data_IF_401438545464
#
_entry.id   IF_401438545464
#
_cell.length_a   1.000
_cell.length_b   1.000
_cell.length_c   1.000
_cell.angle_alpha   90.00
_cell.angle_beta   90.00
_cell.angle_gamma   90.00
#
_symmetry.space_group_name_H-M   'P 1'
#
loop_
_entity.id
_entity.type
_entity.pdbx_description
1 polymer ?
#
# COMPACT_ATOMS: atom_id res chain seq x y z
N UNK A 1 -33.91 -16.71 1.03
CA UNK A 1 -32.48 -16.27 1.48
C UNK A 1 -31.65 -17.07 -0.31
N UNK A 2 -30.78 -15.62 -0.49
CA UNK A 2 -29.71 -15.37 0.29
C UNK A 2 -29.12 -14.27 0.42
N UNK A 3 -29.10 -13.91 1.60
CA UNK A 3 -28.86 -12.34 2.43
C UNK A 3 -27.03 -12.45 2.22
N UNK A 4 -26.54 -13.36 1.87
CA UNK A 4 -24.95 -13.17 2.25
C UNK A 4 -23.90 -12.38 1.32
N UNK A 5 -24.41 -11.87 0.42
CA UNK A 5 -24.10 -10.77 -0.62
C UNK A 5 -23.93 -9.28 -0.26
N UNK A 6 -24.99 -9.49 0.89
CA UNK A 6 -25.68 -7.85 1.31
C UNK A 6 -23.97 -7.00 2.22
N UNK A 7 -23.67 -7.84 2.78
CA UNK A 7 -23.20 -7.15 3.90
C UNK A 7 -21.36 -6.91 2.95
N UNK A 8 -21.00 -7.44 2.23
CA UNK A 8 -20.06 -6.42 1.45
C UNK A 8 -20.18 -5.84 0.63
N UNK A 9 -21.28 -5.74 0.07
CA UNK A 9 -22.06 -4.73 -0.94
C UNK A 9 -22.38 -3.19 0.17
N UNK A 10 -22.08 -3.33 1.22
CA UNK A 10 -23.49 -2.86 2.58
C UNK A 10 -21.29 -2.09 2.94
N UNK A 11 -20.60 -2.72 2.99
CA UNK A 11 -19.40 -1.99 3.71
C UNK A 11 -18.80 -1.04 2.68
N UNK A 12 -18.68 -1.35 0.97
CA UNK A 12 -18.56 -0.51 0.08
C UNK A 12 -19.32 0.65 -0.34
N UNK A 13 -20.41 1.20 0.65
CA UNK A 13 -21.41 1.71 0.55
C UNK A 13 -21.07 3.11 1.63
N UNK A 14 -20.14 3.20 2.20
CA UNK A 14 -19.80 3.86 3.75
C UNK A 14 -18.97 4.63 3.64
N UNK A 15 -18.84 5.40 4.57
CA UNK A 15 -17.82 6.49 4.90
C UNK A 15 -15.97 5.87 4.61
N UNK A 16 -16.29 4.43 5.11
CA UNK A 16 -15.25 3.90 5.56
C UNK A 16 -15.01 2.91 3.78
N UNK A 17 -15.86 3.28 2.95
CA UNK A 17 -15.70 2.67 2.06
C UNK A 17 -14.18 2.47 1.17
N UNK A 18 -13.75 4.09 1.59
CA UNK A 18 -12.13 4.45 1.00
C UNK A 18 -11.25 3.84 1.92
N UNK A 19 -11.44 3.82 2.86
CA UNK A 19 -10.23 2.83 4.52
C UNK A 19 -10.36 1.39 3.48
N UNK A 20 -11.34 0.73 3.55
CA UNK A 20 -11.38 -0.44 2.89
C UNK A 20 -10.54 -0.67 1.40
N UNK A 21 -11.49 0.28 0.49
CA UNK A 21 -10.87 0.33 -0.99
C UNK A 21 -8.89 0.32 -1.15
N UNK A 22 -8.46 1.49 -0.07
CA UNK A 22 -7.03 1.47 -0.27
C UNK A 22 -6.73 0.21 0.58
N UNK A 23 -6.83 -0.13 1.80
CA UNK A 23 -6.11 -1.46 1.95
C UNK A 23 -6.26 -2.65 1.23
N UNK A 24 -7.55 -2.97 0.19
CA UNK A 24 -7.42 -3.83 -0.53
C UNK A 24 -6.33 -3.62 -1.87
N UNK A 25 -6.61 -2.42 -2.16
CA UNK A 25 -5.46 -2.24 -3.43
C UNK A 25 -4.06 -2.51 -2.90
N UNK A 26 -3.21 -1.62 -1.84
CA UNK A 26 -1.92 -1.94 -0.85
C UNK A 26 -2.14 -3.94 -0.74
N UNK A 27 -2.89 -4.56 -0.27
CA UNK A 27 -2.75 -5.87 -0.50
C UNK A 27 -2.93 -6.61 -1.83
N UNK A 28 -3.31 -5.99 -2.64
CA UNK A 28 -3.52 -6.77 -4.00
C UNK A 28 -1.91 -6.51 -4.23
N UNK A 29 -1.55 -5.28 -3.95
CA UNK A 29 0.35 -4.64 -5.03
C UNK A 29 0.94 -5.90 -4.30
N UNK A 30 0.56 -5.69 -2.69
CA UNK A 30 1.84 -6.81 -1.86
C UNK A 30 1.63 -8.02 -2.12
N UNK A 31 0.60 -8.64 -2.69
CA UNK A 31 0.69 -10.02 -3.32
C UNK A 31 1.27 -10.15 -4.46
N UNK A 32 1.16 -9.41 -5.56
CA UNK A 32 1.69 -9.40 -6.60
C UNK A 32 3.02 -9.04 -6.45
N UNK A 33 3.65 -8.50 -5.94
CA UNK A 33 4.97 -8.36 -5.64
C UNK A 33 5.57 -9.54 -4.89
N UNK A 34 5.00 -10.00 -3.65
CA UNK A 34 5.30 -11.39 -3.28
C UNK A 34 5.13 -12.73 -4.37
N UNK A 35 4.27 -12.53 -4.92
CA UNK A 35 4.52 -13.02 -6.31
C UNK A 35 5.71 -13.38 -7.28
N UNK A 36 5.80 -11.92 -7.96
CA UNK A 36 7.06 -11.68 -8.33
C UNK A 36 8.59 -11.99 -8.17
N UNK A 37 8.59 -11.25 -6.61
CA UNK A 37 9.65 -11.69 -5.72
C UNK A 37 10.22 -13.20 -5.51
N UNK A 38 8.85 -14.12 -5.63
CA UNK A 38 9.08 -15.58 -5.11
C UNK A 38 9.70 -16.25 -6.43
N UNK A 39 8.94 -15.74 -7.85
CA UNK A 39 9.84 -15.92 -9.21
C UNK A 39 10.55 -15.77 -9.66
N UNK A 40 11.14 -14.55 -9.07
CA UNK A 40 12.78 -14.39 -9.14
C UNK A 40 13.82 -15.13 -8.66
N UNK A 41 13.20 -15.46 -7.25
CA UNK A 41 14.22 -16.68 -6.38
C UNK A 41 13.78 -17.95 -6.56
N UNK A 42 13.00 -18.51 -7.72
CA UNK A 42 12.85 -19.75 -7.38
C UNK A 42 14.08 -20.74 -8.00
N UNK A 43 15.19 -20.56 -8.22
CA UNK A 43 16.46 -20.89 -8.60
C UNK A 43 17.23 -21.20 -7.32
N UNK A 44 16.99 -20.30 -6.00
CA UNK A 44 17.87 -20.67 -4.68
C UNK A 44 16.86 -20.75 -4.10
N UNK A 45 16.06 -21.22 -4.19
CA UNK A 45 14.99 -21.93 -2.99
C UNK A 45 14.95 -23.35 -3.24
N UNK A 46 15.54 -23.80 -2.22
CA UNK A 46 14.32 -25.55 -1.87
C UNK A 46 13.19 -25.34 -2.01
N UNK A 47 12.51 -25.91 -2.49
CA UNK A 47 10.95 -26.07 -2.59
C UNK A 47 10.42 -26.80 -1.34
N UNK A 48 10.13 -26.23 -0.32
CA UNK A 48 9.25 -27.17 0.69
C UNK A 48 7.59 -26.36 0.57
N UNK A 49 6.89 -26.88 0.18
CA UNK A 49 5.66 -26.64 0.17
C UNK A 49 4.68 -26.30 1.33
N UNK A 50 5.65 -26.48 2.64
CA UNK A 50 5.05 -25.83 4.16
C UNK A 50 5.69 -24.62 4.22
N UNK A 51 6.92 -24.54 3.69
CA UNK A 51 7.75 -23.28 3.94
C UNK A 51 7.08 -22.18 3.12
N UNK A 52 6.52 -22.31 1.55
CA UNK A 52 6.21 -21.62 1.07
C UNK A 52 4.69 -21.13 1.33
N UNK A 53 3.93 -21.77 2.57
CA UNK A 53 2.42 -21.32 2.76
C UNK A 53 2.95 -20.43 3.69
N UNK A 54 3.77 -20.75 4.86
CA UNK A 54 4.55 -19.97 5.68
C UNK A 54 4.54 -18.37 5.39
N UNK A 55 5.28 -18.44 4.18
CA UNK A 55 5.76 -17.25 3.63
C UNK A 55 4.59 -16.15 3.49
N UNK A 56 3.58 -17.04 2.64
CA UNK A 56 2.35 -16.56 2.71
C UNK A 56 1.84 -15.62 3.25
N UNK A 57 1.59 -16.65 4.17
CA UNK A 57 0.09 -16.18 5.63
C UNK A 57 1.38 -15.31 6.22
N UNK A 58 2.15 -15.07 6.85
CA UNK A 58 3.47 -14.36 7.68
C UNK A 58 3.21 -13.26 6.69
N UNK A 59 3.47 -13.03 5.23
CA UNK A 59 3.87 -11.83 4.13
C UNK A 59 2.07 -11.48 4.53
N UNK A 60 0.74 -11.74 4.26
CA UNK A 60 -0.46 -11.02 4.62
C UNK A 60 -0.73 -11.02 6.07
N UNK A 61 0.17 -11.59 6.87
CA UNK A 61 -0.34 -10.50 7.80
C UNK A 61 0.58 -9.76 8.68
N UNK A 62 1.99 -9.32 7.81
CA UNK A 62 2.80 -8.31 7.78
C UNK A 62 2.10 -7.00 6.82
N UNK A 63 1.48 -7.25 5.59
CA UNK A 63 0.88 -6.55 5.44
C UNK A 63 -0.19 -5.64 4.99
N UNK A 64 -1.44 -6.36 5.77
CA UNK A 64 -2.16 -6.14 6.89
C UNK A 64 -1.92 -4.94 7.66
N UNK A 65 -0.90 -5.86 8.72
CA UNK A 65 -0.11 -4.33 9.40
C UNK A 65 0.22 -3.15 9.15
N UNK A 66 1.03 -3.11 7.85
CA UNK A 66 1.58 -2.46 7.46
C UNK A 66 0.31 -1.52 6.93
N UNK A 67 -0.61 -2.06 6.14
CA UNK A 67 -1.88 -1.28 5.58
C UNK A 67 -2.50 -0.68 6.39
N UNK A 68 -2.68 -1.12 7.74
CA UNK A 68 -4.09 -0.40 8.94
C UNK A 68 -2.80 0.23 9.52
N UNK A 69 -1.14 0.71 9.60
CA UNK A 69 -0.63 1.35 10.45
C UNK A 69 -0.29 2.38 9.63
N UNK A 70 -0.56 2.63 8.42
CA UNK A 70 -0.57 4.00 7.07
C UNK A 70 -1.94 4.53 7.63
N UNK A 71 -3.07 3.86 7.39
CA UNK A 71 -4.51 4.52 7.43
C UNK A 71 -4.93 4.37 8.93
N UNK A 72 -3.93 4.21 9.49
CA UNK A 72 -4.78 3.93 11.42
C UNK A 72 -5.06 5.77 11.60
N UNK A 73 -4.01 6.80 11.71
CA UNK A 73 -4.26 8.34 11.83
C UNK A 73 -5.95 8.84 11.09
N UNK A 74 -6.23 8.41 9.71
CA UNK A 74 -7.16 8.29 8.96
C UNK A 74 -8.18 7.23 9.46
N UNK A 75 -8.19 6.04 10.21
CA UNK A 75 -9.30 5.47 10.88
C UNK A 75 -9.42 6.16 11.55
N UNK A 76 -9.00 6.81 12.60
CA UNK A 76 -8.94 7.99 13.77
C UNK A 76 -9.94 9.27 13.50
N UNK A 77 -9.76 9.50 12.18
CA UNK A 77 -10.36 10.80 11.34
C UNK A 77 -11.77 10.76 11.06
N UNK A 78 -11.67 9.27 10.50
CA UNK A 78 -13.45 8.64 9.92
C UNK A 78 -14.61 8.71 11.52
N UNK A 79 -13.67 7.80 12.68
CA UNK A 79 -14.11 7.98 14.28
C UNK A 79 -14.77 9.06 14.26
N UNK A 80 -13.67 10.35 14.46
CA UNK A 80 -14.01 10.90 15.33
C UNK A 80 -14.42 12.43 14.60
N UNK A 81 -14.57 12.72 13.56
CA UNK A 81 -15.27 13.57 12.69
C UNK A 81 -16.90 14.02 12.86
N UNK A 82 -17.22 15.20 13.14
CA UNK A 82 -18.29 15.05 13.06
C UNK A 82 -19.62 15.18 12.32
N UNK A 83 -20.76 14.46 12.59
CA UNK A 83 -21.22 13.88 11.30
C UNK A 83 -22.04 15.07 10.40
N UNK A 84 -21.90 16.25 11.17
CA UNK A 84 -22.84 17.41 10.34
C UNK A 84 -21.92 18.30 9.09
N UNK A 85 -20.97 17.45 9.59
CA UNK A 85 -19.67 18.09 8.44
C UNK A 85 -19.43 16.76 7.15
N UNK A 86 -19.56 15.77 8.10
CA UNK A 86 -20.00 14.70 6.28
C UNK A 86 -19.79 15.23 5.12
N UNK A 87 -18.66 15.53 4.02
CA UNK A 87 -19.06 15.70 2.51
C UNK A 87 -18.85 17.00 2.71
N UNK A 88 -18.53 17.83 3.52
CA UNK A 88 -18.06 18.84 3.30
C UNK A 88 -16.84 19.50 2.91
N UNK A 89 -16.63 20.25 1.86
CA UNK A 89 -15.62 20.82 1.39
C UNK A 89 -14.44 20.91 2.30
N UNK A 90 -14.12 20.82 3.21
CA UNK A 90 -12.85 20.43 4.16
C UNK A 90 -12.69 19.04 4.48
N UNK A 91 -13.93 18.28 4.72
CA UNK A 91 -13.71 16.74 4.67
C UNK A 91 -13.24 16.22 3.77
N UNK A 92 -13.69 16.67 2.37
CA UNK A 92 -13.03 16.04 1.06
C UNK A 92 -11.74 16.32 0.96
N UNK A 93 -11.46 17.73 1.08
CA UNK A 93 -9.97 18.20 1.35
C UNK A 93 -8.97 17.44 1.79
N UNK A 94 -9.52 17.14 3.50
CA UNK A 94 -8.84 16.31 4.27
C UNK A 94 -8.41 14.93 3.29
N UNK A 95 -9.62 14.74 3.63
CA UNK A 95 -9.15 13.13 2.96
C UNK A 95 -8.77 12.53 1.43
N UNK A 96 -9.02 13.68 0.20
CA UNK A 96 -8.05 13.74 -0.95
C UNK A 96 -7.04 13.84 -0.44
N UNK A 97 -6.28 15.02 0.54
CA UNK A 97 -4.79 15.36 0.37
C UNK A 97 -4.14 13.80 1.26
N UNK A 98 -5.14 13.64 2.66
CA UNK A 98 -4.27 12.54 3.34
C UNK A 98 -4.15 11.35 2.21
N UNK A 99 -5.33 10.78 1.44
CA UNK A 99 -5.05 9.59 0.44
C UNK A 99 -3.98 9.72 -0.53
N UNK A 100 -3.37 11.43 -1.51
CA UNK A 100 -2.57 11.36 -1.74
C UNK A 100 -1.37 10.98 -1.63
N UNK A 101 -0.99 11.40 -0.25
CA UNK A 101 0.38 11.30 1.10
C UNK A 101 0.26 9.68 0.48
N UNK A 102 -0.71 9.31 1.43
CA UNK A 102 -0.27 8.15 1.89
C UNK A 102 -0.10 6.91 0.73
N UNK A 103 -1.11 6.77 -0.33
CA UNK A 103 -0.76 6.31 -1.34
C UNK A 103 0.21 6.13 -2.31
N UNK A 104 1.05 7.73 -2.22
CA UNK A 104 2.58 8.12 -2.75
C UNK A 104 3.20 7.30 -1.66
N UNK A 105 3.28 6.97 -0.60
CA UNK A 105 4.07 6.48 0.31
C UNK A 105 4.26 5.09 -0.01
N UNK A 106 3.19 4.36 0.17
CA UNK A 106 2.73 3.08 0.05
C UNK A 106 3.31 2.79 -1.57
N UNK A 107 3.32 3.31 -2.87
CA UNK A 107 3.54 3.14 -3.78
C UNK A 107 5.37 2.94 -3.87
N UNK A 108 6.14 4.23 -3.28
CA UNK A 108 7.29 4.18 -3.42
C UNK A 108 8.01 3.81 -2.40
N UNK A 109 7.25 2.87 -1.36
CA UNK A 109 7.65 2.03 -0.12
C UNK A 109 7.58 0.61 -1.60
N UNK A 110 6.59 0.29 -2.24
CA UNK A 110 6.16 -1.38 -2.47
C UNK A 110 7.47 -1.31 -3.80
N UNK A 111 7.74 -0.01 -4.10
CA UNK A 111 8.71 0.00 -5.27
C UNK A 111 10.31 0.00 -4.71
N UNK A 112 10.58 0.82 -3.82
CA UNK A 112 11.80 0.17 -3.29
C UNK A 112 11.82 -1.09 -2.72
N UNK A 113 11.21 -1.76 -2.35
CA UNK A 113 11.08 -3.38 -2.12
C UNK A 113 12.10 -4.14 -3.55
N UNK A 114 11.81 -3.57 -4.73
CA UNK A 114 12.67 -4.41 -5.34
C UNK A 114 14.52 -4.08 -5.73
N UNK A 115 14.87 -2.89 -5.31
CA UNK A 115 16.17 -3.12 -4.91
C UNK A 115 16.99 -3.35 -3.89
N UNK A 116 15.96 -3.29 -2.83
CA UNK A 116 15.95 -3.94 -1.89
C UNK A 116 16.11 -5.21 -1.62
N UNK A 117 15.55 -5.95 -2.51
CA UNK A 117 15.46 -7.30 -2.35
C UNK A 117 16.74 -7.71 -3.19
N UNK A 118 17.38 -7.00 -4.59
CA UNK A 118 18.31 -7.21 -5.24
C UNK A 118 19.51 -7.71 -4.70
N UNK A 119 19.05 -6.55 -3.39
CA UNK A 119 20.58 -6.51 -2.47
C UNK A 119 21.15 -7.05 -1.52
N UNK A 120 19.92 -7.41 -0.86
CA UNK A 120 19.75 -8.09 0.44
C UNK A 120 19.17 -9.55 0.67
N UNK A 121 18.54 -9.69 -0.42
CA UNK A 121 17.47 -11.34 -1.23
C UNK A 121 16.35 -11.26 0.06
N UNK A 122 16.11 -10.17 0.96
CA UNK A 122 15.03 -9.99 1.89
C UNK A 122 14.25 -8.70 2.06
N UNK A 123 12.91 -8.93 2.06
CA UNK A 123 11.98 -7.80 2.25
C UNK A 123 12.26 -6.92 3.53
N UNK A 124 11.60 -5.81 3.77
CA UNK A 124 12.11 -4.48 4.42
C UNK A 124 11.96 -5.13 5.97
N UNK A 125 13.14 -4.93 6.49
CA UNK A 125 13.15 -5.04 7.96
C UNK A 125 14.22 -4.31 8.82
N UNK A 126 14.95 -4.65 9.84
CA UNK A 126 15.50 -3.88 10.77
C UNK A 126 16.79 -3.44 9.71
N UNK A 127 17.74 -3.88 8.90
CA UNK A 127 18.30 -3.89 7.54
C UNK A 127 18.06 -2.71 6.93
N UNK A 128 16.88 -2.07 6.62
CA UNK A 128 16.29 -0.74 6.24
C UNK A 128 16.75 0.19 7.16
N UNK A 129 16.10 -0.26 8.32
CA UNK A 129 16.56 0.82 9.37
C UNK A 129 18.12 1.07 9.50
N UNK A 130 19.07 0.29 9.28
CA UNK A 130 20.12 0.62 9.69
C UNK A 130 20.61 1.37 7.94
N UNK A 131 19.95 1.20 7.28
CA UNK A 131 20.94 1.67 6.02
C UNK A 131 20.54 3.05 5.91
N UNK A 132 19.33 3.30 6.28
CA UNK A 132 19.01 4.91 6.50
C UNK A 132 19.84 5.58 8.11
N UNK A 133 20.45 5.15 8.76
CA UNK A 133 20.90 5.87 9.33
C UNK A 133 22.20 6.68 8.43
N UNK A 134 23.12 5.48 7.31
CA UNK A 134 23.39 6.46 6.56
C UNK A 134 23.07 7.32 5.10
N UNK A 135 21.83 8.16 6.04
CA UNK A 135 21.40 9.01 4.64
C UNK A 135 21.93 9.89 3.51
N UNK A 136 23.25 10.52 3.87
CA UNK A 136 23.82 10.93 2.65
C UNK A 136 24.48 10.02 1.87
N UNK A 137 25.04 9.14 2.12
CA UNK A 137 25.38 7.63 1.37
C UNK A 137 24.16 7.02 0.24
N UNK A 138 23.22 6.46 0.65
CA UNK A 138 21.83 6.15 0.63
C UNK A 138 21.54 7.12 -0.69
N UNK A 139 21.30 8.13 -0.12
CA UNK A 139 20.78 9.40 -1.01
C UNK A 139 21.34 9.75 -2.34
N UNK A 140 22.55 9.75 -2.28
CA UNK A 140 23.80 9.93 -3.24
C UNK A 140 23.81 8.70 -4.19
N UNK A 141 23.32 8.08 -3.76
CA UNK A 141 23.12 6.21 -4.31
C UNK A 141 22.25 6.41 -5.29
N UNK A 142 21.05 6.71 -4.50
CA UNK A 142 20.05 6.69 -5.47
C UNK A 142 19.92 7.30 -6.04
N UNK A 143 20.02 8.73 -6.40
CA UNK A 143 20.64 9.93 -7.31
C UNK A 143 21.49 9.27 -8.46
N UNK A 144 22.37 8.76 -8.43
CA UNK A 144 23.97 8.28 -9.43
C UNK A 144 23.10 7.00 -9.84
N UNK A 145 22.15 6.05 -9.12
CA UNK A 145 21.93 4.59 -9.79
C UNK A 145 20.35 4.73 -10.67
N UNK A 146 19.81 5.57 -10.04
CA UNK A 146 18.52 5.54 -10.79
C UNK A 146 17.97 6.83 -11.21
N UNK A 147 17.08 6.63 -12.21
CA UNK A 147 16.39 7.91 -13.15
C UNK A 147 15.08 8.12 -12.23
N UNK A 148 15.58 9.14 -11.60
CA UNK A 148 14.28 9.71 -10.35
C UNK A 148 13.11 10.36 -11.34
N UNK A 149 13.30 11.56 -12.34
CA UNK A 149 12.12 11.36 -12.92
C UNK A 149 11.21 10.94 -13.67
N UNK A 150 11.76 9.54 -13.94
CA UNK A 150 10.85 8.52 -14.05
C UNK A 150 10.16 7.69 -13.33
N UNK A 151 11.06 7.22 -12.25
CA UNK A 151 10.57 6.69 -11.06
C UNK A 151 9.38 7.95 -10.33
N UNK A 152 9.50 9.04 -9.92
CA UNK A 152 8.53 9.76 -9.82
C UNK A 152 7.07 10.06 -10.40
N UNK A 153 7.28 9.82 -12.17
CA UNK A 153 6.39 10.05 -13.03
C UNK A 153 5.58 8.74 -12.73
N UNK A 154 6.03 7.26 -12.67
CA UNK A 154 5.38 6.39 -12.69
C UNK A 154 4.68 6.18 -11.18
N UNK A 155 5.51 6.84 -9.99
CA UNK A 155 4.58 6.67 -8.75
C UNK A 155 3.32 7.63 -9.25
N UNK A 156 3.17 8.66 -9.62
CA UNK A 156 2.22 9.66 -9.79
C UNK A 156 1.03 9.37 -10.80
N UNK A 157 1.30 8.82 -11.88
CA UNK A 157 1.38 7.92 -13.02
C UNK A 157 0.12 6.54 -11.73
N UNK A 158 0.56 5.65 -10.92
CA UNK A 158 -0.07 4.79 -10.31
C UNK A 158 -1.12 5.60 -9.02
N UNK A 159 -1.05 6.84 -9.05
CA UNK A 159 -1.68 7.67 -7.76
C UNK A 159 -3.04 7.93 -8.66
N UNK A 160 -2.36 8.54 -9.85
CA UNK A 160 -3.52 9.14 -10.61
C UNK A 160 -4.73 7.90 -11.12
N UNK A 161 -3.74 6.89 -11.49
CA UNK A 161 -4.58 5.47 -12.16
C UNK A 161 -5.97 5.19 -10.76
N UNK A 162 -5.00 5.05 -9.63
CA UNK A 162 -6.11 4.62 -8.52
C UNK A 162 -6.85 5.60 -8.12
N UNK A 163 -6.87 7.11 -7.89
CA UNK A 163 -7.84 8.05 -8.00
C UNK A 163 -9.06 7.96 -9.21
N UNK A 164 -8.67 7.67 -9.90
CA UNK A 164 -9.70 7.57 -11.20
C UNK A 164 -10.44 5.96 -11.39
N UNK A 165 -9.72 5.43 -10.73
CA UNK A 165 -10.45 4.18 -10.79
C UNK A 165 -11.46 3.96 -9.11
N UNK A 166 -11.01 4.67 -8.10
CA UNK A 166 -12.05 4.98 -6.63
C UNK A 166 -13.34 5.85 -7.54
N UNK A 167 -13.02 6.74 -8.18
CA UNK A 167 -13.88 7.76 -8.84
C UNK A 167 -14.60 6.82 -9.89
N UNK A 168 -14.44 5.84 -10.29
CA UNK A 168 -15.22 5.12 -11.29
C UNK A 168 -16.05 4.50 -10.22
N UNK A 169 -15.62 3.60 -9.16
CA UNK A 169 -16.34 2.31 -8.49
C UNK A 169 -16.74 3.49 -7.71
N UNK A 170 -17.22 4.73 -7.60
CA UNK A 170 -18.03 5.26 -6.32
C UNK A 170 -17.40 5.18 -4.57
N UNK A 171 -16.09 5.15 -4.77
CA UNK A 171 -15.81 4.84 -3.35
C UNK A 171 -15.89 5.99 -2.70
N UNK A 172 -15.73 7.34 -3.61
CA UNK A 172 -15.78 8.68 -2.75
C UNK A 172 -17.27 9.00 -2.60
N UNK A 173 -18.33 8.72 -2.69
CA UNK A 173 -19.85 8.72 -3.09
C UNK A 173 -20.28 8.00 -0.77
N UNK A 174 -20.40 8.59 -0.55
CA UNK A 174 -20.97 8.90 0.69
C UNK A 174 -21.86 10.26 1.72
#
# INVERSE_FOLDING_TARGET
>A
MPQKWSFVHSLFKNRFALFFAVVAVYMALSWLLRMVLLFWSVKDLQFNTLSVIRTFFNGFVFDLSVSLFFLFIYGIYLLIFPKRWIGSVADKGITYVYLAIILFIMFFSLMAEIPFWDEFGVRFNFIAVDYLIYTYEVVTNIHQSYPLPLIIGTLLALEALTFLFFKRTGVFRY
#
